data_IF_742396637287
#
_entry.id   IF_742396637287
#
_cell.length_a   1.000
_cell.length_b   1.000
_cell.length_c   1.000
_cell.angle_alpha   90.00
_cell.angle_beta   90.00
_cell.angle_gamma   90.00
#
_symmetry.space_group_name_H-M   'P 1'
#
loop_
_entity.id
_entity.type
_entity.pdbx_description
1 polymer ?
#
# COMPACT_ATOMS: atom_id res chain seq x y z
N UNK A 1 -27.20 -56.42 0.88
CA UNK A 1 -25.99 -55.48 0.94
C UNK A 1 -25.91 -54.37 0.79
N UNK A 2 -26.48 -53.36 1.26
CA UNK A 2 -26.21 -51.73 0.38
C UNK A 2 -24.91 -51.22 1.27
N UNK A 3 -24.27 -50.78 0.47
CA UNK A 3 -23.31 -49.98 1.39
C UNK A 3 -23.08 -48.59 1.24
N UNK A 4 -23.17 -48.02 2.49
CA UNK A 4 -23.11 -47.35 2.90
C UNK A 4 -22.44 -46.09 2.82
N UNK A 5 -21.72 -45.61 1.77
CA UNK A 5 -20.91 -44.30 1.69
C UNK A 5 -20.78 -43.53 2.80
N UNK A 6 -20.80 -43.80 4.11
CA UNK A 6 -20.24 -42.66 5.03
C UNK A 6 -18.99 -41.90 4.90
N UNK A 7 -19.19 -41.01 3.63
CA UNK A 7 -18.33 -39.85 3.99
C UNK A 7 -18.29 -39.36 4.82
N UNK A 8 -17.06 -39.17 5.67
CA UNK A 8 -16.68 -38.28 6.74
C UNK A 8 -17.26 -37.13 6.30
N UNK A 9 -18.49 -36.41 7.12
CA UNK A 9 -18.98 -34.93 7.12
C UNK A 9 -18.66 -34.33 8.38
N UNK A 10 -17.30 -34.05 9.03
CA UNK A 10 -16.99 -34.07 10.06
C UNK A 10 -16.34 -32.31 9.91
N UNK A 11 -17.09 -31.59 10.66
CA UNK A 11 -15.71 -30.16 10.92
C UNK A 11 -16.29 -29.01 9.25
N UNK A 12 -15.89 -29.45 8.18
CA UNK A 12 -15.87 -28.80 7.32
C UNK A 12 -17.13 -27.93 6.51
N UNK A 13 -18.10 -29.22 7.31
CA UNK A 13 -19.83 -28.30 6.47
C UNK A 13 -20.10 -27.72 7.69
N UNK A 14 -19.68 -27.64 9.07
CA UNK A 14 -20.37 -26.90 10.34
C UNK A 14 -19.56 -25.60 10.19
N UNK A 15 -18.88 -24.96 9.39
CA UNK A 15 -17.73 -24.09 9.44
C UNK A 15 -18.44 -23.13 7.91
N UNK A 16 -18.95 -24.46 6.71
CA UNK A 16 -19.38 -23.41 6.02
C UNK A 16 -20.61 -23.32 6.13
N UNK A 17 -21.70 -24.05 6.86
CA UNK A 17 -22.69 -23.98 7.33
C UNK A 17 -23.06 -22.56 8.27
N UNK A 18 -21.85 -22.68 9.57
CA UNK A 18 -22.23 -21.25 9.90
C UNK A 18 -21.20 -20.09 9.31
N UNK A 19 -20.58 -20.09 8.17
CA UNK A 19 -20.55 -18.88 7.51
C UNK A 19 -21.07 -18.53 6.42
N UNK A 20 -22.39 -19.73 5.99
CA UNK A 20 -23.59 -19.50 5.16
C UNK A 20 -24.71 -18.83 6.18
N UNK A 21 -24.73 -18.94 7.82
CA UNK A 21 -25.27 -18.01 8.71
C UNK A 21 -25.25 -16.68 8.69
N UNK A 22 -23.93 -16.58 9.02
CA UNK A 22 -23.29 -15.07 9.09
C UNK A 22 -23.18 -14.43 7.90
N UNK A 23 -23.08 -15.11 6.64
CA UNK A 23 -23.71 -14.41 5.17
C UNK A 23 -24.52 -14.04 4.47
N UNK A 24 -25.49 -15.05 5.14
CA UNK A 24 -27.54 -14.59 4.97
C UNK A 24 -27.67 -14.02 6.22
N UNK A 25 -27.48 -13.05 6.79
CA UNK A 25 -27.52 -12.09 7.29
C UNK A 25 -27.16 -11.12 6.98
N UNK A 26 -26.07 -10.79 6.20
CA UNK A 26 -26.37 -9.44 5.51
C UNK A 26 -25.12 -8.07 5.71
N UNK A 27 -24.40 -8.91 7.05
CA UNK A 27 -23.34 -7.57 7.57
C UNK A 27 -22.02 -7.70 7.16
N UNK A 28 -21.22 -8.54 6.15
CA UNK A 28 -19.90 -8.25 6.21
C UNK A 28 -19.69 -7.07 4.54
N UNK A 29 -18.72 -6.36 5.42
CA UNK A 29 -18.16 -5.45 4.21
C UNK A 29 -17.42 -6.28 3.26
N UNK A 30 -17.31 -5.41 2.13
CA UNK A 30 -16.96 -6.10 0.65
C UNK A 30 -15.48 -6.84 1.35
N UNK A 31 -14.61 -5.89 1.66
CA UNK A 31 -13.21 -6.64 2.59
C UNK A 31 -13.52 -7.76 3.05
N UNK A 32 -14.05 -7.74 4.16
CA UNK A 32 -14.37 -9.06 4.92
C UNK A 32 -14.88 -10.15 4.00
N UNK A 33 -15.88 -10.18 3.12
CA UNK A 33 -15.90 -11.16 1.91
C UNK A 33 -14.57 -11.10 1.62
N UNK A 34 -13.77 -10.98 0.85
CA UNK A 34 -12.64 -10.29 -0.05
C UNK A 34 -11.41 -11.90 0.98
N UNK A 35 -11.71 -11.24 2.44
CA UNK A 35 -10.39 -12.01 3.59
C UNK A 35 -11.43 -13.63 3.49
N UNK A 36 -12.73 -13.87 3.43
CA UNK A 36 -13.43 -14.80 3.92
C UNK A 36 -13.05 -16.11 2.76
N UNK A 37 -13.38 -15.53 1.57
CA UNK A 37 -13.34 -15.77 0.38
C UNK A 37 -11.73 -16.65 0.24
N UNK A 38 -10.70 -15.74 0.72
CA UNK A 38 -9.27 -16.02 0.68
C UNK A 38 -8.99 -17.13 1.55
N UNK A 39 -9.13 -17.06 3.04
CA UNK A 39 -8.77 -17.75 3.82
C UNK A 39 -9.48 -19.95 3.74
N UNK A 40 -10.95 -19.35 2.92
CA UNK A 40 -11.80 -20.63 2.63
C UNK A 40 -10.27 -21.30 1.48
N UNK A 41 -10.16 -20.49 0.70
CA UNK A 41 -9.52 -21.02 -0.39
C UNK A 41 -7.91 -21.62 0.45
N UNK A 42 -7.22 -20.60 1.43
CA UNK A 42 -6.28 -21.26 1.86
C UNK A 42 -6.15 -22.66 2.97
N UNK A 43 -7.20 -22.79 3.43
CA UNK A 43 -8.20 -24.14 3.83
C UNK A 43 -8.14 -25.05 2.76
N UNK A 44 -8.14 -25.03 2.01
CA UNK A 44 -8.60 -26.25 0.59
C UNK A 44 -9.72 -26.40 -0.15
N UNK A 45 -10.59 -25.60 0.55
CA UNK A 45 -12.14 -25.54 0.12
C UNK A 45 -12.16 -25.35 -1.88
N UNK A 46 -13.27 -25.65 -2.31
CA UNK A 46 -12.71 -25.74 -3.40
C UNK A 46 -13.30 -24.10 -4.30
N UNK A 47 -13.32 -24.01 -5.40
CA UNK A 47 -14.03 -22.01 -5.35
C UNK A 47 -15.26 -22.97 -6.04
N UNK A 48 -15.96 -24.05 -6.61
CA UNK A 48 -17.35 -23.70 -6.73
C UNK A 48 -18.12 -23.57 -5.22
N UNK A 49 -17.80 -24.43 -4.17
CA UNK A 49 -18.00 -24.45 -2.69
C UNK A 49 -17.98 -22.81 -1.98
N UNK A 50 -17.10 -22.47 -2.28
CA UNK A 50 -16.57 -20.74 -1.95
C UNK A 50 -17.44 -19.81 -2.84
N UNK A 51 -17.90 -20.05 -3.91
CA UNK A 51 -19.07 -19.48 -4.89
C UNK A 51 -20.24 -19.31 -4.19
N UNK A 52 -20.27 -20.53 -4.21
CA UNK A 52 -21.64 -21.24 -3.76
C UNK A 52 -22.43 -20.84 -1.71
N UNK A 53 -21.22 -21.03 -1.21
CA UNK A 53 -20.78 -19.97 0.26
C UNK A 53 -21.47 -18.66 -0.04
N UNK A 54 -20.86 -17.53 -0.98
CA UNK A 54 -20.58 -16.35 -1.06
C UNK A 54 -21.79 -15.69 -1.93
N UNK A 55 -22.52 -16.59 -2.49
CA UNK A 55 -23.66 -16.21 -3.71
C UNK A 55 -22.50 -15.05 -4.44
N UNK A 56 -21.45 -15.72 -4.76
CA UNK A 56 -20.68 -14.75 -6.41
C UNK A 56 -20.86 -15.73 -7.35
N UNK A 57 -20.39 -15.26 -8.37
CA UNK A 57 -19.64 -15.81 -9.58
C UNK A 57 -18.40 -15.89 -9.28
N UNK A 58 -17.76 -17.05 -10.54
CA UNK A 58 -16.43 -17.25 -11.09
C UNK A 58 -15.57 -15.82 -10.81
N UNK A 59 -15.75 -14.94 -11.54
CA UNK A 59 -15.50 -13.61 -12.10
C UNK A 59 -15.14 -12.74 -10.92
N UNK A 60 -16.16 -12.63 -10.19
CA UNK A 60 -16.45 -12.10 -8.58
C UNK A 60 -15.21 -12.57 -7.28
N UNK A 61 -15.40 -14.05 -7.71
CA UNK A 61 -14.28 -14.83 -6.62
C UNK A 61 -13.26 -14.31 -6.77
N UNK A 62 -12.61 -14.09 -7.95
CA UNK A 62 -11.39 -14.52 -8.68
C UNK A 62 -10.69 -12.82 -8.23
N UNK A 63 -11.39 -11.83 -8.74
CA UNK A 63 -11.03 -10.56 -8.21
C UNK A 63 -11.21 -10.27 -6.94
N UNK A 64 -12.08 -11.00 -5.93
CA UNK A 64 -12.24 -11.02 -4.49
C UNK A 64 -10.59 -11.49 -3.56
N UNK A 65 -10.42 -12.48 -4.30
CA UNK A 65 -8.78 -13.37 -4.19
C UNK A 65 -7.65 -12.57 -4.32
N UNK A 66 -7.67 -11.99 -5.69
CA UNK A 66 -6.56 -11.38 -5.83
C UNK A 66 -5.91 -10.22 -5.59
N UNK A 67 -7.68 -9.47 -4.88
CA UNK A 67 -8.06 -7.64 -4.05
C UNK A 67 -6.57 -8.37 -2.80
N UNK A 68 -7.09 -9.15 -2.37
CA UNK A 68 -6.48 -9.62 -0.87
C UNK A 68 -5.28 -10.06 -0.93
N UNK A 69 -4.63 -10.64 -1.99
CA UNK A 69 -3.17 -10.85 -2.16
C UNK A 69 -2.41 -9.57 -2.75
N UNK A 70 -2.66 -8.95 -2.62
CA UNK A 70 -2.13 -7.19 -3.48
C UNK A 70 -1.84 -6.55 -2.58
N UNK A 71 -3.42 -6.65 -1.47
CA UNK A 71 -2.82 -5.63 -0.22
C UNK A 71 -2.47 -6.20 1.41
N UNK A 72 -1.28 -5.32 1.62
CA UNK A 72 -0.76 -5.88 3.24
C UNK A 72 -1.54 -6.48 3.64
N UNK A 73 -1.51 -6.97 4.68
CA UNK A 73 -2.63 -8.21 5.69
C UNK A 73 -2.94 -6.89 7.00
N UNK A 74 -1.58 -6.33 7.65
CA UNK A 74 -1.81 -5.33 8.39
C UNK A 74 -2.17 -4.22 8.53
N UNK A 75 -2.62 -3.77 6.48
CA UNK A 75 -3.08 -2.18 6.02
C UNK A 75 -5.13 -2.63 6.29
N UNK A 76 -5.22 -3.79 5.84
CA UNK A 76 -6.38 -4.22 5.49
C UNK A 76 -7.01 -4.86 7.59
N UNK A 77 -5.93 -5.63 8.19
CA UNK A 77 -6.35 -5.80 9.33
C UNK A 77 -6.59 -4.08 10.39
N UNK A 78 -6.22 -3.21 10.04
CA UNK A 78 -5.99 -2.04 10.42
C UNK A 78 -6.81 -1.38 10.70
N UNK A 79 -7.30 -0.94 9.00
CA UNK A 79 -8.18 0.06 8.72
C UNK A 79 -9.98 -0.98 9.05
N UNK A 80 -9.85 -2.03 8.85
CA UNK A 80 -11.03 -3.48 9.53
C UNK A 80 -11.96 -3.05 8.42
N UNK A 81 -13.34 -3.01 9.13
CA UNK A 81 -14.51 -3.22 7.88
C UNK A 81 -14.69 -2.34 6.68
N UNK A 82 -14.45 -0.96 7.57
CA UNK A 82 -14.40 0.01 6.29
C UNK A 82 -15.89 -0.42 5.00
N UNK A 83 -16.95 -0.50 5.80
CA UNK A 83 -18.44 -0.50 5.29
C UNK A 83 -18.80 0.52 3.89
N UNK A 84 -18.28 1.45 3.88
CA UNK A 84 -18.43 2.49 2.59
C UNK A 84 -17.92 2.25 1.65
N UNK A 85 -16.71 1.47 1.74
CA UNK A 85 -15.81 1.06 0.56
C UNK A 85 -16.17 -0.20 -0.05
N UNK A 86 -16.56 -0.24 -1.21
CA UNK A 86 -16.49 -1.07 -2.00
C UNK A 86 -15.20 -2.07 -2.76
N UNK A 87 -15.22 -2.42 -3.74
CA UNK A 87 -14.42 -3.09 -4.74
C UNK A 87 -13.68 -2.00 -5.32
N UNK A 88 -14.10 -0.91 -5.68
CA UNK A 88 -13.29 -0.46 -6.52
C UNK A 88 -12.70 0.43 -5.71
N UNK A 89 -12.90 1.23 -4.46
CA UNK A 89 -11.66 1.88 -3.71
C UNK A 89 -10.94 0.84 -2.98
N UNK A 90 -11.06 -0.30 -2.49
CA UNK A 90 -10.19 -0.93 -2.29
C UNK A 90 -9.17 -1.39 -3.95
N UNK A 91 -9.46 -1.87 -5.12
CA UNK A 91 -8.66 -1.81 -6.00
C UNK A 91 -7.86 -0.80 -6.52
N UNK A 92 -8.22 0.53 -6.30
CA UNK A 92 -7.54 1.90 -6.29
C UNK A 92 -6.62 1.53 -5.30
N UNK A 93 -7.15 1.41 -3.90
CA UNK A 93 -5.96 1.14 -2.88
C UNK A 93 -4.45 0.60 -2.83
N UNK A 94 -5.01 -0.99 -3.66
CA UNK A 94 -4.09 -1.78 -4.26
C UNK A 94 -3.42 -1.26 -5.17
N UNK A 95 -3.96 -0.83 -5.95
CA UNK A 95 -2.58 -0.41 -7.88
C UNK A 95 -1.87 1.01 -6.62
N UNK A 96 -2.52 1.55 -5.66
CA UNK A 96 -1.66 2.78 -5.31
C UNK A 96 -0.60 2.43 -4.17
N UNK A 97 -1.05 1.12 -3.61
CA UNK A 97 0.00 0.63 -2.71
C UNK A 97 1.07 -0.18 -3.75
N UNK A 98 1.11 -0.25 -5.14
CA UNK A 98 2.50 -1.21 -5.91
C UNK A 98 3.69 -0.44 -5.73
N UNK A 99 2.97 0.70 -5.44
CA UNK A 99 4.16 2.20 -5.14
C UNK A 99 4.93 1.85 -3.76
N UNK A 100 6.04 1.07 -3.88
CA UNK A 100 6.74 0.68 -2.72
C UNK A 100 7.67 2.06 -1.39
N UNK A 101 7.18 3.34 -1.69
CA UNK A 101 7.35 4.49 -1.38
C UNK A 101 6.03 4.84 -0.76
N UNK A 102 5.07 4.41 -1.38
CA UNK A 102 3.88 4.52 -0.56
C UNK A 102 3.36 3.76 0.16
N UNK A 103 3.42 2.49 -0.35
CA UNK A 103 3.03 1.23 0.82
C UNK A 103 4.28 1.12 2.00
N UNK A 104 5.31 1.71 2.45
CA UNK A 104 6.11 2.10 3.15
C UNK A 104 5.72 3.49 4.02
N UNK A 105 5.39 4.38 3.63
CA UNK A 105 4.24 5.45 3.94
C UNK A 105 2.61 4.59 4.81
N UNK A 106 1.73 4.14 4.09
CA UNK A 106 1.15 3.15 4.86
C UNK A 106 1.25 2.76 6.08
N UNK A 107 2.12 2.06 5.61
CA UNK A 107 2.14 1.07 6.67
C UNK A 107 2.79 1.63 8.07
N UNK A 108 3.43 2.81 7.74
CA UNK A 108 3.87 3.76 9.17
C UNK A 108 2.76 4.43 9.58
N UNK A 109 1.83 4.74 8.93
CA UNK A 109 0.60 5.16 9.36
C UNK A 109 -0.05 4.34 10.07
N UNK A 110 -0.28 2.89 9.80
CA UNK A 110 -1.40 2.30 11.11
C UNK A 110 -0.38 2.09 11.68
N UNK A 111 0.81 2.27 12.40
CA UNK A 111 1.55 2.29 13.75
C UNK A 111 0.70 3.35 14.55
N UNK A 112 0.79 4.40 14.09
CA UNK A 112 0.50 6.14 14.73
C UNK A 112 -0.91 5.66 15.56
N UNK A 113 -0.96 6.23 17.29
CA UNK A 113 -1.35 5.97 18.09
C UNK A 113 -3.14 6.69 17.69
N UNK A 114 -3.00 7.95 17.18
CA UNK A 114 -3.98 8.23 16.70
C UNK A 114 -4.85 7.50 15.23
N UNK A 115 -4.08 6.96 14.71
CA UNK A 115 -4.53 5.99 13.78
C UNK A 115 -5.80 4.82 14.26
N UNK A 116 -5.25 4.38 15.64
CA UNK A 116 -6.39 3.37 15.59
C UNK A 116 -7.14 4.25 17.01
N UNK A 117 -7.37 5.34 17.23
CA UNK A 117 -8.33 6.53 17.86
C UNK A 117 -9.62 6.34 16.80
N UNK A 118 -9.38 6.29 15.38
CA UNK A 118 -10.17 6.52 14.26
C UNK A 118 -11.29 5.48 13.58
N UNK A 119 -12.46 5.96 13.39
CA UNK A 119 -13.34 4.83 12.92
C UNK A 119 -12.49 4.03 11.62
N UNK A 120 -13.02 2.82 10.95
CA UNK A 120 -12.82 2.33 10.45
C UNK A 120 -13.24 2.73 8.77
N UNK A 121 -13.97 3.40 8.62
CA UNK A 121 -14.37 4.45 7.10
C UNK A 121 -13.02 5.45 7.52
N UNK A 122 -13.04 6.28 8.24
CA UNK A 122 -12.15 7.18 8.26
C UNK A 122 -10.34 6.78 8.75
N UNK A 123 -10.45 5.49 8.67
CA UNK A 123 -8.80 4.96 8.37
C UNK A 123 -8.41 3.85 7.19
N UNK A 124 -9.73 4.06 6.35
CA UNK A 124 -9.74 3.99 5.04
C UNK A 124 -9.58 4.93 4.57
N UNK A 125 -10.12 6.43 4.45
CA UNK A 125 -10.12 7.21 3.95
C UNK A 125 -8.64 8.26 4.09
N UNK A 126 -8.00 8.52 5.41
CA UNK A 126 -6.55 8.64 5.99
C UNK A 126 -5.92 7.95 5.21
N UNK A 127 -5.33 6.46 5.19
CA UNK A 127 -4.41 5.83 4.22
C UNK A 127 -4.37 6.67 2.24
N UNK A 128 -6.06 6.44 1.80
CA UNK A 128 -6.12 6.25 0.96
C UNK A 128 -5.57 7.60 0.55
N UNK A 129 -6.30 8.59 0.95
CA UNK A 129 -5.59 10.31 0.43
C UNK A 129 -3.69 10.45 1.10
N UNK A 130 -3.76 9.74 1.89
CA UNK A 130 -2.10 9.86 2.18
C UNK A 130 -1.37 9.30 0.83
N UNK A 131 -2.08 8.25 0.24
CA UNK A 131 -0.62 7.26 -0.49
C UNK A 131 -1.52 7.77 -2.08
N UNK A 132 -2.58 8.93 -2.49
CA UNK A 132 -3.04 9.51 -3.09
C UNK A 132 -2.45 10.59 -3.99
N UNK A 133 -2.13 11.32 -2.43
CA UNK A 133 -1.62 12.65 -2.64
C UNK A 133 -0.10 12.07 -3.78
N UNK A 134 0.07 13.01 -5.33
CA UNK A 134 1.31 12.41 -5.79
C UNK A 134 2.19 13.08 -4.63
N UNK A 135 3.36 12.51 -4.61
CA UNK A 135 4.29 12.83 -3.94
C UNK A 135 5.08 14.56 -3.99
N UNK A 136 4.87 15.04 -3.39
CA UNK A 136 5.00 16.62 -3.08
C UNK A 136 6.65 16.69 -3.91
N UNK A 137 6.35 17.18 -5.10
CA UNK A 137 7.88 17.14 -5.93
C UNK A 137 8.33 18.22 -4.70
N UNK A 138 9.83 17.81 -4.42
CA UNK A 138 10.64 18.43 -4.23
C UNK A 138 10.71 19.85 -4.97
N UNK A 139 10.41 20.77 -3.72
CA UNK A 139 10.64 22.46 -3.87
C UNK A 139 11.85 22.65 -4.76
N UNK A 140 12.21 23.00 -6.06
CA UNK A 140 12.99 23.17 -6.65
C UNK A 140 13.63 24.40 -7.42
N UNK A 141 14.46 24.58 -6.74
CA UNK A 141 15.59 25.84 -6.48
C UNK A 141 16.63 25.61 -8.17
N UNK A 142 16.70 26.48 -9.19
CA UNK A 142 17.18 27.08 -10.12
C UNK A 142 18.53 27.59 -9.42
N UNK A 143 19.76 27.12 -8.80
CA UNK A 143 20.58 27.53 -9.02
C UNK A 143 21.20 28.81 -10.47
N UNK A 144 21.80 30.24 -10.78
CA UNK A 144 21.68 30.98 -11.56
C UNK A 144 23.17 31.52 -11.27
N UNK A 145 23.98 30.97 -12.38
CA UNK A 145 25.15 31.11 -12.22
C UNK A 145 25.76 33.18 -12.45
N UNK A 146 26.64 33.56 -12.46
CA UNK A 146 26.61 35.05 -12.41
C UNK A 146 26.71 35.53 -13.97
N UNK A 147 26.84 34.44 -14.61
CA UNK A 147 26.64 34.81 -16.20
C UNK A 147 25.38 34.10 -16.86
N UNK A 148 24.51 34.10 -15.85
CA UNK A 148 23.09 33.81 -16.24
C UNK A 148 22.66 32.69 -16.65
N UNK A 149 23.56 31.70 -16.42
CA UNK A 149 23.56 30.88 -17.08
C UNK A 149 22.63 29.71 -15.86
N UNK A 150 21.20 28.91 -15.75
CA UNK A 150 21.10 27.66 -15.25
C UNK A 150 21.45 26.69 -14.61
N UNK A 151 22.71 26.41 -14.17
CA UNK A 151 23.44 25.30 -14.50
C UNK A 151 23.21 24.24 -13.33
N UNK A 152 22.93 24.53 -12.36
CA UNK A 152 22.06 23.30 -11.28
C UNK A 152 20.69 23.86 -10.51
N UNK A 153 20.43 22.68 -10.62
CA UNK A 153 19.15 22.89 -9.89
C UNK A 153 19.23 21.65 -8.78
N UNK A 154 18.46 22.45 -7.98
CA UNK A 154 18.60 22.16 -6.31
C UNK A 154 17.31 21.78 -5.71
N UNK A 155 17.37 20.38 -5.65
CA UNK A 155 16.11 19.97 -4.84
C UNK A 155 15.76 19.29 -3.14
N UNK A 156 15.01 19.83 -2.50
CA UNK A 156 15.30 19.36 -1.42
C UNK A 156 13.79 18.30 -0.59
N UNK A 157 14.32 17.35 -0.11
CA UNK A 157 13.44 16.34 0.61
C UNK A 157 13.64 16.24 1.82
N UNK A 158 12.28 15.82 2.90
CA UNK A 158 13.20 15.29 4.12
C UNK A 158 13.97 14.99 4.36
N UNK A 159 15.10 13.66 3.79
CA UNK A 159 15.55 13.26 3.84
C UNK A 159 17.22 13.29 2.53
N UNK A 160 17.10 13.98 2.13
CA UNK A 160 17.73 14.09 1.12
C UNK A 160 17.83 15.62 0.19
N UNK A 161 19.06 16.08 -0.03
CA UNK A 161 19.36 16.97 -0.67
C UNK A 161 19.90 16.92 -1.87
N UNK A 162 19.25 16.98 -3.24
CA UNK A 162 19.60 16.65 -5.09
C UNK A 162 20.26 17.74 -5.53
N UNK A 163 21.66 17.67 -6.04
CA UNK A 163 22.06 18.42 -6.66
C UNK A 163 22.06 17.93 -8.43
N UNK A 164 21.15 18.57 -9.44
CA UNK A 164 21.03 17.85 -10.48
C UNK A 164 21.94 19.18 -11.76
N UNK A 165 23.31 19.00 -11.96
CA UNK A 165 23.97 19.77 -13.10
C UNK A 165 23.33 19.43 -14.46
N UNK A 166 23.31 20.51 -15.34
CA UNK A 166 22.95 20.62 -16.56
C UNK A 166 24.21 20.32 -17.60
N UNK A 167 24.95 19.23 -17.35
CA UNK A 167 25.95 19.08 -18.19
C UNK A 167 25.71 18.97 -19.63
N UNK A 168 24.90 19.82 -20.53
CA UNK A 168 24.32 20.21 -21.74
C UNK A 168 25.54 21.86 -21.78
N UNK A 169 24.97 22.32 -20.86
CA UNK A 169 25.59 23.95 -20.57
C UNK A 169 27.02 23.94 -20.18
N UNK A 170 27.21 23.07 -19.16
CA UNK A 170 28.96 23.21 -18.41
C UNK A 170 29.32 21.65 -18.47
N UNK A 171 29.68 20.93 -19.22
CA UNK A 171 30.08 19.26 -18.53
C UNK A 171 30.65 19.52 -17.52
N UNK A 172 31.76 20.20 -17.39
CA UNK A 172 33.18 19.87 -16.27
C UNK A 172 32.58 20.19 -14.88
N UNK A 173 31.80 20.98 -14.73
CA UNK A 173 31.26 21.73 -13.28
C UNK A 173 30.90 20.33 -12.49
N UNK A 174 29.69 19.75 -12.97
CA UNK A 174 29.82 18.56 -12.08
C UNK A 174 30.91 17.81 -11.46
N UNK A 175 31.85 17.67 -12.61
CA UNK A 175 32.94 16.99 -11.88
C UNK A 175 34.07 17.56 -11.03
N UNK A 176 34.46 18.62 -11.37
CA UNK A 176 34.58 19.86 -10.38
C UNK A 176 33.89 20.03 -8.81
N UNK A 177 32.91 20.19 -8.73
CA UNK A 177 32.41 19.93 -7.66
C UNK A 177 32.41 18.69 -6.62
N UNK A 178 32.32 17.83 -7.67
CA UNK A 178 32.90 16.19 -7.14
C UNK A 178 34.04 15.83 -6.75
N UNK A 179 35.01 16.65 -6.92
CA UNK A 179 36.58 16.19 -6.46
C UNK A 179 36.15 17.53 -5.05
N UNK A 180 35.16 18.40 -4.85
CA UNK A 180 35.83 19.23 -4.00
C UNK A 180 34.81 18.61 -3.11
N UNK A 181 34.05 17.75 -3.09
CA UNK A 181 33.62 17.42 -1.53
C UNK A 181 33.81 17.32 -0.81
N UNK A 182 35.22 16.43 -0.51
CA UNK A 182 35.79 16.30 0.32
C UNK A 182 36.30 17.55 1.33
N UNK A 183 37.19 18.43 0.52
CA UNK A 183 37.67 19.51 1.02
C UNK A 183 36.35 20.58 1.54
N UNK A 184 35.45 20.79 0.88
CA UNK A 184 33.93 21.22 1.31
C UNK A 184 32.90 20.46 2.82
N UNK A 185 33.69 19.25 2.68
CA UNK A 185 32.95 18.17 3.82
C UNK A 185 33.69 18.92 5.30
N UNK A 186 35.26 18.85 5.41
CA UNK A 186 36.36 19.02 6.04
C UNK A 186 36.04 20.61 6.50
N UNK A 187 35.95 21.52 5.77
CA UNK A 187 35.60 23.30 6.21
C UNK A 187 34.32 23.19 6.71
N UNK A 188 33.24 22.45 6.09
CA UNK A 188 31.84 22.57 7.43
C UNK A 188 32.29 22.32 8.76
N UNK A 189 32.75 20.81 8.75
CA UNK A 189 33.00 20.10 10.04
C UNK A 189 34.05 21.68 10.64
N UNK A 190 34.72 21.97 10.69
CA UNK A 190 35.66 22.93 10.96
C UNK A 190 34.94 23.83 12.13
N UNK A 191 33.74 24.39 10.98
CA UNK A 191 32.76 25.48 11.33
C UNK A 191 31.64 25.13 12.56
N UNK A 192 31.41 24.03 12.33
CA UNK A 192 30.56 24.04 13.46
C UNK A 192 31.34 23.65 14.71
N UNK A 193 32.62 23.07 14.85
CA UNK A 193 33.61 22.79 15.88
C UNK A 193 34.28 23.71 16.81
N UNK A 194 33.88 24.94 16.40
CA UNK A 194 33.56 26.74 16.99
C UNK A 194 32.52 26.81 17.00
#
# INVERSE_FOLDING_TARGET
>A
MVRAVVRELTDEQLVVSQGQENNSRSDLSYIERCYFAAKLEAKGFSRDIIMASLGVDKAALSKMIALVARLPAEIIEAIGTAESFGRQRWAELADLLEDGAKRASAMKAIQDPEFAALFSDERFQSVYDMVKIPAKKPDRTLWTAPNGSRLVSISDSESKTTFAFDNRIEPEFANFVRERLQALYDEFRQKITD
#
